data_IF_708679640537
#
_entry.id   IF_708679640537
#
_cell.length_a   1.000
_cell.length_b   1.000
_cell.length_c   1.000
_cell.angle_alpha   90.00
_cell.angle_beta   90.00
_cell.angle_gamma   90.00
#
_symmetry.space_group_name_H-M   'P 1'
#
loop_
_entity.id
_entity.type
_entity.pdbx_description
1 polymer ?
#
# COMPACT_ATOMS: atom_id res chain seq x y z
N UNK A 1 35.89 50.95 -18.66
CA UNK A 1 35.14 50.84 -17.01
C UNK A 1 35.06 49.64 -16.57
N UNK A 2 35.45 48.63 -15.05
CA UNK A 2 35.66 47.70 -14.86
C UNK A 2 34.25 47.06 -15.25
N UNK A 3 34.76 45.94 -15.52
CA UNK A 3 33.63 44.24 -15.33
C UNK A 3 34.40 43.85 -14.46
N UNK A 4 33.28 43.22 -13.23
CA UNK A 4 33.39 42.32 -12.26
C UNK A 4 33.21 41.10 -12.63
N UNK A 5 34.55 40.16 -12.86
CA UNK A 5 34.70 38.93 -13.23
C UNK A 5 34.80 38.25 -11.67
N UNK A 6 33.96 37.24 -11.45
CA UNK A 6 34.34 35.56 -10.17
C UNK A 6 34.45 34.73 -11.05
N UNK A 7 35.97 34.68 -10.17
CA UNK A 7 36.77 33.38 -10.79
C UNK A 7 36.03 32.23 -10.30
N UNK A 8 35.92 31.04 -11.30
CA UNK A 8 36.21 29.60 -10.78
C UNK A 8 37.61 29.42 -10.62
N UNK A 9 37.63 28.54 -9.18
CA UNK A 9 38.49 27.36 -9.04
C UNK A 9 38.91 27.37 -7.68
N UNK A 10 39.02 26.02 -7.03
CA UNK A 10 39.36 25.33 -6.07
C UNK A 10 38.52 25.40 -4.67
N UNK A 11 37.97 24.66 -3.76
CA UNK A 11 39.11 23.65 -3.47
C UNK A 11 38.39 21.69 -3.50
N UNK A 12 38.73 20.86 -4.37
CA UNK A 12 38.63 19.59 -4.20
C UNK A 12 39.61 19.42 -3.12
N UNK A 13 39.53 17.67 -2.77
CA UNK A 13 40.15 17.09 -1.25
C UNK A 13 39.46 17.02 0.01
N UNK A 14 38.95 16.20 0.48
CA UNK A 14 39.25 15.20 1.19
C UNK A 14 38.73 13.83 0.56
N UNK A 15 39.52 12.93 0.70
CA UNK A 15 38.78 11.54 0.59
C UNK A 15 39.49 11.02 1.77
N UNK A 16 38.47 10.51 2.45
CA UNK A 16 38.48 9.29 3.68
C UNK A 16 37.44 8.21 2.70
N UNK A 17 37.78 7.40 2.29
CA UNK A 17 38.53 6.04 2.67
C UNK A 17 38.39 5.23 3.83
N UNK A 18 37.83 5.09 3.75
CA UNK A 18 37.06 3.83 4.87
C UNK A 18 36.67 2.49 3.99
N UNK A 19 37.83 2.05 3.15
CA UNK A 19 37.47 0.72 3.24
C UNK A 19 37.47 -0.22 4.33
N UNK A 20 36.60 -0.50 4.92
CA UNK A 20 36.21 -1.65 5.36
C UNK A 20 35.72 -2.53 4.90
N UNK A 21 36.02 -3.33 4.75
CA UNK A 21 35.57 -4.71 4.35
C UNK A 21 34.54 -5.43 5.42
N UNK A 22 33.04 -4.70 4.84
CA UNK A 22 32.13 -5.16 6.04
C UNK A 22 31.30 -5.79 4.39
N UNK A 23 30.73 -6.87 4.84
CA UNK A 23 29.60 -8.12 4.31
C UNK A 23 28.75 -6.84 3.48
N UNK A 24 27.88 -6.75 2.27
CA UNK A 24 27.06 -5.73 1.47
C UNK A 24 25.79 -6.27 2.17
N UNK A 25 25.25 -5.63 3.05
CA UNK A 25 23.77 -5.79 3.24
C UNK A 25 22.96 -5.19 2.97
N UNK A 26 21.91 -5.46 2.12
CA UNK A 26 21.09 -4.73 1.33
C UNK A 26 20.72 -3.87 2.23
N UNK A 27 20.71 -2.20 2.19
CA UNK A 27 19.87 -1.04 3.22
C UNK A 27 18.41 -1.49 2.98
N UNK A 28 18.14 -1.72 3.63
CA UNK A 28 16.43 -1.60 4.56
C UNK A 28 15.94 -0.48 3.10
N UNK A 29 16.34 0.57 2.87
CA UNK A 29 15.93 2.03 2.10
C UNK A 29 16.01 1.69 0.91
N UNK A 30 17.02 0.98 0.18
CA UNK A 30 17.08 0.69 -1.11
C UNK A 30 16.09 -0.48 -1.38
N UNK A 31 15.98 -1.36 -0.47
CA UNK A 31 14.80 -2.50 -0.48
C UNK A 31 13.06 -1.59 -0.97
N UNK A 32 13.09 -1.00 -0.19
CA UNK A 32 11.66 -0.34 -0.20
C UNK A 32 11.39 0.60 -1.96
N UNK A 33 12.32 1.36 -1.90
CA UNK A 33 12.97 1.88 -3.14
C UNK A 33 12.23 1.34 -4.77
N UNK A 34 13.27 0.10 -4.43
CA UNK A 34 13.11 -0.93 -5.63
C UNK A 34 11.54 -1.46 -5.87
N UNK A 35 10.88 -2.05 -4.22
CA UNK A 35 9.76 -1.84 -4.05
C UNK A 35 8.86 -1.13 -4.87
N UNK A 36 8.88 0.07 -4.35
CA UNK A 36 7.43 1.10 -4.72
C UNK A 36 7.99 1.75 -6.47
N UNK A 37 9.22 1.49 -6.67
CA UNK A 37 9.33 1.33 -8.13
C UNK A 37 8.55 0.01 -9.48
N UNK A 38 8.79 -0.79 -8.43
CA UNK A 38 8.25 -2.13 -9.44
C UNK A 38 7.35 -2.81 -9.13
N UNK A 39 6.36 -2.64 -7.71
CA UNK A 39 5.76 -4.16 -7.47
C UNK A 39 4.20 -3.69 -8.69
N UNK A 40 3.68 -4.69 -8.86
CA UNK A 40 2.73 -4.94 -9.54
C UNK A 40 1.48 -4.38 -8.99
N UNK A 41 1.04 -4.27 -7.79
CA UNK A 41 -0.12 -3.78 -6.79
C UNK A 41 0.22 -2.09 -6.80
N UNK A 42 1.42 -1.47 -6.82
CA UNK A 42 1.20 -0.10 -6.96
C UNK A 42 0.82 0.07 -8.53
N UNK A 43 1.55 -0.63 -9.69
CA UNK A 43 0.79 -0.82 -10.91
C UNK A 43 -0.70 -0.58 -11.27
N UNK A 44 -1.05 -1.81 -10.68
CA UNK A 44 -2.69 -2.17 -10.81
C UNK A 44 -2.95 -0.55 -10.08
N UNK A 45 -2.51 -0.10 -8.84
CA UNK A 45 -3.38 0.92 -8.38
C UNK A 45 -3.19 2.54 -9.15
N UNK A 46 -2.09 2.40 -9.97
CA UNK A 46 -1.92 3.89 -10.74
C UNK A 46 -2.76 3.56 -12.16
N UNK A 47 -2.98 2.32 -12.89
CA UNK A 47 -4.03 2.03 -13.91
C UNK A 47 -4.98 2.30 -13.39
N UNK A 48 -5.60 1.95 -12.02
CA UNK A 48 -7.01 2.46 -11.91
C UNK A 48 -7.56 3.90 -11.76
N UNK A 49 -6.06 4.69 -11.04
CA UNK A 49 -6.09 5.81 -11.08
C UNK A 49 -6.25 6.89 -12.45
N UNK A 50 -5.22 6.20 -13.02
CA UNK A 50 -5.38 6.60 -14.99
C UNK A 50 -6.43 6.62 -15.71
N UNK A 51 -7.53 5.28 -15.59
CA UNK A 51 -8.45 4.83 -15.84
C UNK A 51 -9.57 5.95 -15.42
N UNK A 52 -9.88 6.58 -13.80
CA UNK A 52 -10.46 7.00 -13.33
C UNK A 52 -10.04 8.73 -13.92
N UNK A 53 -8.92 9.05 -14.06
CA UNK A 53 -9.02 10.41 -14.65
C UNK A 53 -9.11 10.64 -16.02
N UNK A 54 -9.28 9.35 -16.63
CA UNK A 54 -9.73 9.89 -18.22
C UNK A 54 -10.99 9.65 -18.67
N UNK A 55 -11.88 9.50 -17.35
CA UNK A 55 -13.81 9.62 -17.47
C UNK A 55 -13.91 10.96 -17.64
N UNK A 56 -12.91 11.79 -17.22
CA UNK A 56 -13.18 13.64 -17.42
C UNK A 56 -13.39 13.56 -18.78
N UNK A 57 -12.72 13.23 -19.38
CA UNK A 57 -12.61 13.43 -21.28
C UNK A 57 -14.04 12.35 -22.12
N UNK A 58 -14.21 11.58 -21.21
CA UNK A 58 -15.80 10.66 -21.21
C UNK A 58 -16.90 11.29 -20.82
N UNK A 59 -16.79 12.46 -19.90
CA UNK A 59 -18.17 12.98 -19.64
C UNK A 59 -17.75 14.05 -20.24
N UNK A 60 -16.94 14.65 -20.35
CA UNK A 60 -16.66 16.10 -21.59
C UNK A 60 -17.32 15.69 -22.71
N UNK A 61 -18.47 15.55 -23.09
CA UNK A 61 -19.45 15.31 -24.24
C UNK A 61 -20.47 16.06 -24.26
N UNK A 62 -21.26 16.95 -25.25
CA UNK A 62 -22.35 16.97 -25.60
C UNK A 62 -23.56 15.42 -26.39
N UNK A 63 -24.72 15.78 -26.03
CA UNK A 63 -25.48 14.80 -26.62
C UNK A 63 -25.21 14.82 -28.32
N UNK A 64 -25.40 13.88 -28.87
CA UNK A 64 -25.20 13.90 -30.58
C UNK A 64 -26.57 14.60 -31.10
N UNK A 65 -25.41 15.40 -32.00
CA UNK A 65 -26.22 15.76 -33.26
C UNK A 65 -26.95 14.90 -33.87
N UNK A 66 -28.25 14.88 -33.69
CA UNK A 66 -29.06 14.35 -34.38
C UNK A 66 -29.81 15.11 -35.98
N UNK A 67 -29.58 13.97 -36.99
CA UNK A 67 -30.13 14.18 -38.63
C UNK A 67 -31.15 13.04 -38.46
N UNK A 68 -32.08 14.16 -39.10
CA UNK A 68 -33.54 13.07 -39.52
C UNK A 68 -33.93 13.61 -40.98
N UNK A 69 -34.43 12.16 -41.89
CA UNK A 69 -34.83 12.80 -42.91
C UNK A 69 -36.22 11.95 -43.34
N UNK A 70 -37.29 13.18 -43.89
CA UNK A 70 -38.19 12.69 -43.89
C UNK A 70 -39.27 12.52 -45.16
N UNK A 71 -40.06 11.31 -45.41
CA UNK A 71 -40.79 11.76 -46.96
C UNK A 71 -42.37 11.91 -46.91
N UNK A 72 -42.68 12.94 -47.41
CA UNK A 72 -44.28 13.65 -47.17
C UNK A 72 -44.70 12.29 -48.48
N UNK A 73 -45.38 11.10 -47.83
CA UNK A 73 -45.89 10.42 -48.39
C UNK A 73 -47.52 10.72 -48.91
N UNK A 74 -48.42 11.49 -48.17
CA UNK A 74 -49.28 12.60 -48.77
C UNK A 74 -48.76 14.10 -48.63
N UNK A 75 -48.29 14.86 -49.44
CA UNK A 75 -48.01 15.86 -49.74
C UNK A 75 -48.45 17.17 -49.12
N UNK A 76 -48.61 17.82 -48.36
CA UNK A 76 -49.01 19.02 -47.85
C UNK A 76 -48.86 20.17 -48.67
N UNK A 77 -49.90 20.64 -49.04
CA UNK A 77 -50.03 22.27 -49.60
C UNK A 77 -49.75 22.89 -49.01
N UNK A 78 -48.87 23.95 -49.80
CA UNK A 78 -48.76 25.51 -49.50
C UNK A 78 -49.20 26.22 -51.10
N UNK A 79 -49.17 27.58 -50.34
CA UNK A 79 -49.10 28.65 -51.41
C UNK A 79 -48.41 28.11 -52.63
N UNK A 80 -47.15 28.27 -52.14
CA UNK A 80 -46.02 28.15 -52.87
C UNK A 80 -45.58 26.73 -53.75
N UNK A 81 -46.84 26.13 -53.35
CA UNK A 81 -46.86 24.19 -53.57
C UNK A 81 -46.68 23.45 -52.78
N UNK A 82 -46.65 21.69 -53.08
CA UNK A 82 -46.66 20.48 -51.92
C UNK A 82 -45.28 20.27 -51.67
N UNK A 83 -45.32 19.63 -50.67
CA UNK A 83 -43.97 19.11 -49.33
C UNK A 83 -43.66 18.11 -50.01
N UNK A 84 -42.20 17.89 -50.13
CA UNK A 84 -42.12 16.53 -50.67
C UNK A 84 -40.81 16.02 -49.98
N UNK A 85 -40.23 16.30 -49.20
CA UNK A 85 -39.68 15.98 -48.05
C UNK A 85 -38.58 16.91 -47.24
N UNK A 86 -38.30 16.60 -46.02
CA UNK A 86 -37.58 17.26 -44.96
C UNK A 86 -36.40 16.63 -44.70
N UNK A 87 -35.67 17.22 -44.39
CA UNK A 87 -34.46 17.01 -43.79
C UNK A 87 -34.16 17.72 -42.76
N UNK A 88 -33.76 17.36 -41.34
CA UNK A 88 -33.63 18.09 -39.59
C UNK A 88 -32.27 17.56 -40.27
N UNK A 89 -31.45 18.75 -38.93
CA UNK A 89 -30.34 18.57 -38.30
C UNK A 89 -30.60 19.61 -36.99
N UNK A 90 -30.59 18.74 -35.91
CA UNK A 90 -30.78 19.23 -34.54
C UNK A 90 -29.77 18.89 -33.54
N UNK A 91 -29.23 19.74 -32.63
CA UNK A 91 -27.97 19.70 -31.46
C UNK A 91 -28.84 19.92 -30.19
N UNK A 92 -28.94 19.02 -29.32
CA UNK A 92 -29.58 19.55 -28.24
C UNK A 92 -27.92 19.78 -27.02
N UNK A 93 -28.13 20.99 -26.52
CA UNK A 93 -26.90 21.51 -25.37
C UNK A 93 -27.42 21.27 -24.22
N UNK A 94 -26.47 20.75 -23.23
CA UNK A 94 -27.04 20.68 -21.39
C UNK A 94 -26.78 22.38 -20.91
N UNK A 95 -27.34 22.45 -20.18
CA UNK A 95 -27.56 23.45 -19.28
C UNK A 95 -26.25 24.22 -18.87
N UNK A 96 -25.93 25.43 -18.59
CA UNK A 96 -24.62 26.27 -18.48
C UNK A 96 -24.50 25.69 -17.04
N UNK A 97 -22.88 25.11 -17.03
CA UNK A 97 -22.34 24.11 -15.93
C UNK A 97 -22.49 22.46 -15.87
N UNK A 98 -23.78 22.21 -16.10
CA UNK A 98 -23.88 20.78 -16.56
C UNK A 98 -22.70 19.99 -16.91
N UNK A 99 -21.67 20.33 -17.76
CA UNK A 99 -20.98 19.24 -18.13
C UNK A 99 -19.50 19.45 -16.91
N UNK A 100 -19.58 20.93 -16.45
CA UNK A 100 -18.48 20.96 -15.81
C UNK A 100 -18.64 20.37 -14.41
N UNK A 101 -19.84 20.21 -13.58
CA UNK A 101 -20.10 19.51 -13.08
C UNK A 101 -20.40 17.91 -12.92
N UNK A 102 -20.37 17.34 -14.55
CA UNK A 102 -20.05 16.40 -14.67
C UNK A 102 -18.73 15.65 -14.43
N UNK A 103 -17.90 16.74 -15.21
CA UNK A 103 -15.95 16.68 -14.59
C UNK A 103 -15.39 16.51 -13.47
N UNK A 104 -16.05 17.53 -12.39
CA UNK A 104 -15.36 17.88 -11.27
C UNK A 104 -16.06 16.42 -10.56
N UNK A 105 -17.63 16.01 -10.66
CA UNK A 105 -18.23 14.77 -10.06
C UNK A 105 -17.09 13.63 -10.17
N UNK A 106 -16.56 13.07 -11.38
CA UNK A 106 -15.51 12.05 -12.18
C UNK A 106 -14.21 12.54 -11.72
N UNK A 107 -14.13 13.57 -11.46
CA UNK A 107 -12.67 14.24 -11.15
C UNK A 107 -12.26 13.47 -9.45
N UNK A 108 -13.34 14.45 -8.61
CA UNK A 108 -13.24 13.74 -7.68
C UNK A 108 -13.48 12.07 -7.01
N UNK A 109 -13.79 11.48 -7.89
CA UNK A 109 -13.53 9.67 -8.53
C UNK A 109 -12.65 9.34 -8.06
N UNK A 110 -11.82 10.40 -9.23
CA UNK A 110 -10.48 10.19 -9.22
C UNK A 110 -9.38 10.30 -8.14
N UNK A 111 -9.85 11.33 -7.35
CA UNK A 111 -8.89 11.94 -6.40
C UNK A 111 -9.12 10.76 -5.05
N UNK A 112 -10.03 10.52 -4.83
CA UNK A 112 -10.49 9.10 -4.12
C UNK A 112 -9.65 7.68 -4.46
N UNK A 113 -9.70 7.58 -5.95
CA UNK A 113 -8.53 6.30 -6.15
C UNK A 113 -7.26 6.94 -6.47
N UNK A 114 -6.72 7.79 -6.01
CA UNK A 114 -5.40 8.40 -5.84
C UNK A 114 -5.46 7.98 -4.42
N UNK A 115 -5.84 8.70 -3.16
CA UNK A 115 -5.74 8.02 -1.92
C UNK A 115 -5.25 6.04 -1.91
N UNK A 116 -6.03 5.35 -2.95
CA UNK A 116 -5.71 4.15 -2.88
C UNK A 116 -4.03 3.91 -3.16
N UNK A 117 -4.11 4.91 -4.11
CA UNK A 117 -2.03 4.43 -4.51
C UNK A 117 -1.02 4.75 -3.26
N UNK A 118 -1.64 5.57 -2.07
CA UNK A 118 -1.07 6.47 -1.20
C UNK A 118 -1.10 5.37 -0.14
N UNK A 119 -2.11 4.65 -0.01
CA UNK A 119 -2.07 3.83 0.80
C UNK A 119 -1.63 2.39 0.56
N UNK A 120 -1.31 2.15 -0.99
CA UNK A 120 -0.91 0.80 -1.43
C UNK A 120 0.96 0.75 -0.75
N UNK A 121 1.23 2.40 -1.04
CA UNK A 121 2.77 2.58 -1.10
C UNK A 121 3.12 2.20 0.48
N UNK A 122 2.34 2.89 1.28
CA UNK A 122 2.37 2.38 2.64
C UNK A 122 2.32 1.32 3.00
N UNK A 123 1.56 0.54 2.47
CA UNK A 123 1.38 -1.03 3.14
C UNK A 123 2.58 -1.76 2.56
N UNK A 124 3.03 -1.78 1.45
CA UNK A 124 3.79 -2.09 0.54
C UNK A 124 5.71 -2.16 1.77
N UNK A 125 5.40 -0.39 1.60
CA UNK A 125 7.00 -0.42 2.64
C UNK A 125 6.73 -1.35 4.06
N UNK A 126 5.70 -1.05 4.93
CA UNK A 126 5.69 -1.62 5.89
C UNK A 126 5.88 -3.40 5.68
N UNK A 127 5.50 -4.08 4.76
CA UNK A 127 5.29 -5.61 4.05
C UNK A 127 7.17 -5.77 3.91
N UNK A 128 7.37 -4.81 3.16
CA UNK A 128 8.75 -4.92 3.00
C UNK A 128 10.03 -5.20 3.94
N UNK A 129 9.65 -4.10 4.88
CA UNK A 129 10.46 -4.01 6.51
C UNK A 129 9.88 -4.46 7.35
N UNK A 130 8.39 -5.33 7.17
CA UNK A 130 8.84 -6.37 8.21
C UNK A 130 9.41 -7.90 7.70
N UNK A 131 9.76 -7.99 6.39
CA UNK A 131 10.11 -8.90 5.86
C UNK A 131 11.19 -9.38 5.96
N UNK A 132 11.78 -7.96 6.37
CA UNK A 132 13.12 -7.59 6.16
C UNK A 132 14.03 -7.98 7.34
N UNK A 133 12.98 -7.93 8.79
CA UNK A 133 13.30 -8.10 10.25
C UNK A 133 13.17 -9.56 10.69
N UNK A 134 11.88 -10.40 9.91
CA UNK A 134 11.68 -11.62 9.64
C UNK A 134 13.28 -12.48 9.08
N UNK A 135 13.54 -11.77 8.04
CA UNK A 135 14.93 -12.76 7.11
C UNK A 135 16.22 -12.15 8.72
N UNK A 136 16.36 -11.14 8.87
CA UNK A 136 17.36 -11.03 9.86
C UNK A 136 17.19 -11.68 11.30
N UNK A 137 15.61 -12.19 11.64
CA UNK A 137 15.62 -12.83 13.17
C UNK A 137 16.06 -14.43 12.53
N UNK A 138 15.40 -14.99 11.41
CA UNK A 138 15.77 -16.25 11.04
C UNK A 138 16.86 -15.92 11.25
N UNK A 139 18.24 -15.19 10.44
CA UNK A 139 19.22 -15.02 10.53
C UNK A 139 20.39 -15.51 11.49
N UNK A 140 19.53 -14.41 12.16
CA UNK A 140 20.38 -14.06 13.68
C UNK A 140 19.86 -15.80 14.35
N UNK A 141 19.27 -16.20 14.65
CA UNK A 141 18.66 -17.22 15.36
C UNK A 141 19.79 -18.60 14.96
N UNK A 142 19.75 -18.57 13.52
CA UNK A 142 21.00 -19.76 12.55
C UNK A 142 22.12 -19.03 13.58
N UNK A 143 22.87 -18.60 13.23
CA UNK A 143 23.90 -17.71 13.94
C UNK A 143 24.34 -18.73 15.27
N UNK A 144 23.36 -17.97 15.95
CA UNK A 144 23.35 -18.39 17.66
C UNK A 144 23.52 -19.79 17.90
N UNK A 145 22.46 -20.78 16.98
CA UNK A 145 22.55 -21.92 16.71
C UNK A 145 23.88 -22.53 16.68
N UNK A 146 24.27 -21.91 15.54
CA UNK A 146 26.10 -22.43 15.05
C UNK A 146 27.10 -22.33 16.23
N UNK A 147 26.96 -20.68 17.07
CA UNK A 147 27.84 -20.55 18.07
C UNK A 147 27.72 -21.81 19.09
N UNK A 148 26.55 -21.87 19.59
CA UNK A 148 25.97 -23.02 20.52
C UNK A 148 26.42 -24.38 19.95
N UNK A 149 26.22 -25.23 19.21
CA UNK A 149 26.55 -26.25 18.42
C UNK A 149 28.65 -26.43 18.90
N UNK A 150 28.66 -25.28 18.27
CA UNK A 150 30.31 -25.15 18.45
C UNK A 150 31.08 -25.17 20.08
N UNK A 151 30.17 -24.85 20.89
CA UNK A 151 29.92 -24.89 22.01
C UNK A 151 29.61 -26.79 22.79
N UNK A 152 28.81 -27.08 22.30
CA UNK A 152 28.43 -28.22 22.56
C UNK A 152 29.55 -29.48 22.04
N UNK A 153 30.26 -28.96 21.17
CA UNK A 153 31.02 -29.78 20.47
C UNK A 153 32.72 -29.86 21.67
N UNK A 154 32.75 -28.69 22.24
CA UNK A 154 34.07 -28.53 23.21
C UNK A 154 33.18 -29.45 24.39
N UNK A 155 32.23 -29.56 24.71
CA UNK A 155 31.52 -30.08 26.10
C UNK A 155 31.83 -31.86 25.85
N UNK A 156 31.54 -32.14 24.70
CA UNK A 156 31.43 -33.23 24.25
C UNK A 156 32.99 -33.82 24.29
N UNK A 157 34.22 -33.25 23.65
CA UNK A 157 35.25 -33.68 24.18
C UNK A 157 35.98 -33.56 25.47
N UNK A 158 35.27 -32.84 26.43
CA UNK A 158 35.34 -33.06 27.87
C UNK A 158 35.17 -34.02 28.33
N UNK A 159 33.35 -33.94 28.12
CA UNK A 159 33.06 -35.51 28.73
C UNK A 159 33.36 -36.49 27.96
N UNK A 160 33.95 -36.51 26.57
CA UNK A 160 34.77 -38.25 26.47
C UNK A 160 36.22 -38.41 27.31
N UNK A 161 36.35 -37.53 27.05
CA UNK A 161 37.65 -37.40 28.47
C UNK A 161 37.68 -37.76 29.78
N UNK A 162 36.33 -37.83 30.71
CA UNK A 162 36.10 -37.41 31.50
C UNK A 162 35.44 -39.21 31.89
N UNK A 163 34.64 -39.87 30.58
CA UNK A 163 34.51 -40.93 30.64
C UNK A 163 35.59 -42.01 30.60
N UNK A 164 37.44 -41.73 29.74
CA UNK A 164 38.18 -42.61 29.70
C UNK A 164 38.51 -42.61 30.66
N UNK A 165 38.46 -41.73 31.73
CA UNK A 165 39.40 -41.53 32.92
C UNK A 165 38.03 -42.35 34.09
N UNK A 166 36.99 -42.68 33.82
CA UNK A 166 35.88 -43.46 34.98
C UNK A 166 35.20 -42.41 35.36
N UNK A 167 35.26 -40.74 35.30
CA UNK A 167 34.65 -40.30 36.07
C UNK A 167 33.29 -39.43 35.42
N UNK A 168 33.05 -39.75 34.46
CA UNK A 168 31.53 -39.67 33.70
C UNK A 168 30.87 -40.94 33.07
N UNK A 169 29.48 -40.63 32.43
CA UNK A 169 29.01 -41.89 32.20
C UNK A 169 28.60 -41.37 30.46
N UNK A 170 28.90 -42.93 29.97
CA UNK A 170 28.63 -42.43 28.20
C UNK A 170 27.35 -42.13 27.75
N UNK A 171 26.35 -42.29 28.89
CA UNK A 171 25.03 -41.40 28.44
C UNK A 171 25.07 -39.81 28.29
N UNK A 172 26.07 -39.47 29.58
CA UNK A 172 26.09 -37.97 29.08
C UNK A 172 26.67 -37.27 27.69
N UNK A 173 27.52 -38.17 27.17
CA UNK A 173 27.88 -37.74 25.46
C UNK A 173 27.00 -38.36 24.86
N UNK A 174 25.91 -38.96 24.93
CA UNK A 174 24.98 -39.70 24.16
C UNK A 174 23.81 -37.71 24.38
N UNK A 175 23.34 -37.90 25.50
CA UNK A 175 22.71 -36.84 26.15
C UNK A 175 23.33 -35.22 25.23
N UNK A 176 25.00 -34.85 24.93
CA UNK A 176 24.98 -34.11 24.13
C UNK A 176 24.94 -34.23 22.77
N UNK A 177 24.95 -35.12 22.29
CA UNK A 177 25.02 -35.43 20.36
C UNK A 177 23.44 -35.67 20.62
N UNK A 178 22.39 -35.86 20.90
CA UNK A 178 21.26 -36.02 20.93
C UNK A 178 20.72 -34.05 20.79
N UNK A 179 21.50 -33.29 21.65
CA UNK A 179 20.82 -31.85 21.92
C UNK A 179 21.81 -31.09 20.46
N UNK A 180 22.73 -31.60 20.03
CA UNK A 180 23.34 -31.08 18.74
C UNK A 180 22.77 -31.29 17.47
N UNK A 181 21.96 -32.44 17.60
CA UNK A 181 20.92 -33.02 16.55
C UNK A 181 20.03 -32.32 16.92
N UNK A 182 19.00 -32.02 17.72
CA UNK A 182 18.07 -31.19 17.85
C UNK A 182 18.16 -29.74 17.22
N UNK A 183 19.66 -28.54 17.79
CA UNK A 183 19.88 -27.05 17.71
C UNK A 183 20.38 -27.08 15.97
N UNK A 184 20.84 -28.91 15.20
CA UNK A 184 21.24 -28.98 13.94
C UNK A 184 19.86 -28.60 13.16
N UNK A 185 18.97 -29.44 13.37
CA UNK A 185 17.57 -29.67 12.99
C UNK A 185 16.97 -28.73 13.05
N UNK A 186 16.77 -27.42 14.00
CA UNK A 186 16.34 -26.28 14.39
C UNK A 186 17.08 -25.64 13.46
N UNK A 187 17.93 -24.92 13.17
CA UNK A 187 19.35 -24.67 12.10
C UNK A 187 18.59 -24.55 10.99
N UNK A 188 18.87 -26.15 10.30
CA UNK A 188 17.80 -26.32 9.12
C UNK A 188 16.37 -25.88 8.55
N UNK A 189 15.48 -26.05 10.00
CA UNK A 189 14.15 -25.31 9.69
C UNK A 189 14.30 -23.99 9.72
N UNK A 190 15.02 -23.09 10.41
CA UNK A 190 15.37 -21.56 10.09
C UNK A 190 16.00 -21.54 9.05
N UNK A 191 17.00 -22.35 7.84
CA UNK A 191 17.30 -22.22 7.00
C UNK A 191 15.98 -22.19 5.80
N UNK A 192 15.01 -23.26 5.97
CA UNK A 192 13.77 -23.13 4.91
C UNK A 192 12.93 -21.83 5.06
N UNK A 193 13.00 -21.74 6.67
CA UNK A 193 12.49 -20.51 6.59
C UNK A 193 12.85 -19.45 6.31
N UNK A 194 13.92 -18.69 6.43
CA UNK A 194 14.71 -17.85 5.74
C UNK A 194 14.68 -18.10 4.08
N UNK A 195 14.38 -19.33 3.45
CA UNK A 195 14.33 -19.16 1.88
C UNK A 195 13.00 -18.99 1.72
N UNK A 196 11.95 -19.15 2.31
CA UNK A 196 11.11 -18.58 2.27
C UNK A 196 10.62 -17.39 2.31
N UNK A 197 10.96 -16.74 3.22
CA UNK A 197 10.43 -15.18 3.42
C UNK A 197 11.56 -14.49 2.80
N UNK A 198 12.67 -15.28 2.25
CA UNK A 198 13.62 -14.44 0.72
C UNK A 198 12.32 -14.22 -0.57
N UNK A 199 11.97 -15.60 -0.86
CA UNK A 199 11.10 -15.70 -1.90
C UNK A 199 9.91 -14.47 -1.60
N UNK A 200 9.43 -14.67 -0.39
CA UNK A 200 8.28 -13.51 -0.40
C UNK A 200 8.87 -12.09 -0.52
N UNK A 201 9.89 -11.67 0.31
CA UNK A 201 11.05 -10.36 0.10
C UNK A 201 11.18 -10.08 -1.51
N UNK A 202 11.23 -11.29 -2.02
CA UNK A 202 11.42 -10.52 -3.45
C UNK A 202 10.52 -10.61 -4.49
N UNK A 203 9.13 -11.47 -4.30
CA UNK A 203 7.95 -11.17 -4.90
C UNK A 203 7.13 -9.48 -4.42
N UNK A 204 7.46 -9.13 -3.57
CA UNK A 204 7.61 -8.03 -2.98
C UNK A 204 7.69 -6.58 -3.42
N UNK A 205 9.67 -7.35 -4.01
CA UNK A 205 10.45 -6.18 -4.64
C UNK A 205 10.38 -6.66 -5.99
N UNK A 206 9.27 -7.65 -6.71
CA UNK A 206 9.18 -8.15 -8.03
C UNK A 206 10.14 -8.39 -9.10
N UNK A 207 10.94 -9.05 -8.24
CA UNK A 207 12.14 -9.88 -8.61
C UNK A 207 12.49 -11.24 -8.43
N UNK A 208 13.41 -12.03 -9.40
CA UNK A 208 13.69 -13.29 -9.52
C UNK A 208 13.64 -13.98 -7.90
N UNK A 209 12.70 -14.48 -7.70
CA UNK A 209 12.56 -15.48 -6.23
C UNK A 209 13.77 -16.13 -5.02
N UNK A 210 14.64 -16.29 -6.35
CA UNK A 210 15.83 -16.84 -5.23
C UNK A 210 16.64 -15.93 -5.31
N UNK A 211 16.18 -14.61 -5.53
CA UNK A 211 17.88 -13.75 -5.63
C UNK A 211 17.86 -13.56 -3.95
N UNK A 212 19.72 -13.85 -3.80
CA UNK A 212 19.98 -13.83 -2.66
C UNK A 212 19.81 -12.40 -1.93
N UNK A 213 19.27 -12.27 -0.87
CA UNK A 213 19.36 -11.08 -0.22
C UNK A 213 20.11 -11.37 1.48
N UNK A 214 21.05 -10.04 1.53
CA UNK A 214 21.81 -10.19 2.40
C UNK A 214 20.98 -8.76 3.75
N UNK A 215 20.63 -9.35 4.94
CA UNK A 215 20.75 -8.76 6.12
C UNK A 215 21.41 -8.21 6.99
N UNK A 216 21.76 -6.83 7.70
CA UNK A 216 22.89 -6.92 8.67
C UNK A 216 22.49 -7.81 10.00
N UNK A 217 23.90 -7.64 9.74
CA UNK A 217 24.67 -8.87 10.88
C UNK A 217 23.73 -8.67 13.04
N UNK A 218 23.60 -7.24 13.00
CA UNK A 218 23.05 -7.47 14.17
C UNK A 218 22.11 -5.90 14.00
N UNK A 219 21.14 -6.15 15.03
CA UNK A 219 19.68 -5.38 15.47
C UNK A 219 20.08 -4.59 16.77
N UNK A 220 19.79 -4.03 16.97
CA UNK A 220 20.09 -3.15 18.94
C UNK A 220 18.84 -2.86 19.36
N UNK A 221 18.41 -2.85 20.26
CA UNK A 221 16.56 -2.81 20.85
C UNK A 221 17.11 -1.10 21.08
N UNK A 222 16.48 -0.19 20.90
CA UNK A 222 16.40 1.00 21.45
C UNK A 222 15.97 1.29 22.58
N UNK A 223 17.18 1.98 23.15
CA UNK A 223 16.86 2.52 24.69
C UNK A 223 15.99 3.55 24.79
N UNK A 224 15.24 4.02 24.18
CA UNK A 224 13.93 4.91 24.10
C UNK A 224 12.88 4.52 23.56
N UNK A 225 11.91 5.14 24.03
CA UNK A 225 10.38 4.69 23.56
C UNK A 225 10.18 5.60 22.48
N UNK A 226 9.80 5.57 21.20
CA UNK A 226 8.80 6.78 20.22
C UNK A 226 8.52 7.53 20.79
N UNK A 227 8.24 8.75 20.77
CA UNK A 227 7.22 9.55 20.63
C UNK A 227 5.82 9.62 19.91
N UNK A 228 5.03 8.91 20.52
CA UNK A 228 3.78 8.26 19.53
C UNK A 228 3.31 9.66 19.72
N UNK A 229 2.93 10.66 19.02
CA UNK A 229 1.75 11.45 18.56
C UNK A 229 0.65 10.43 17.84
N UNK A 230 -0.22 10.70 18.91
CA UNK A 230 -1.38 9.86 18.07
C UNK A 230 -2.40 11.08 17.14
N UNK A 231 -2.28 12.10 17.52
CA UNK A 231 -3.11 13.62 16.56
C UNK A 231 -2.59 12.90 15.23
N UNK A 232 -1.84 12.07 14.64
CA UNK A 232 -1.39 12.05 13.50
C UNK A 232 -2.33 10.87 12.63
N UNK A 233 -2.69 10.43 13.11
CA UNK A 233 -3.71 9.05 12.98
C UNK A 233 -5.10 9.70 12.02
N UNK A 234 -5.59 10.72 12.46
CA UNK A 234 -6.54 11.65 11.77
C UNK A 234 -6.72 11.94 10.20
N UNK A 235 -5.16 12.15 10.04
CA UNK A 235 -4.76 12.74 8.67
C UNK A 235 -3.76 11.10 7.95
N UNK A 236 -4.29 10.19 8.33
CA UNK A 236 -4.07 8.69 8.03
C UNK A 236 -4.46 8.54 6.37
N UNK A 237 -4.00 8.31 5.39
CA UNK A 237 -4.62 8.06 4.13
C UNK A 237 -5.69 7.63 3.66
N UNK A 238 -5.71 6.53 4.83
CA UNK A 238 -6.99 5.19 4.55
C UNK A 238 -8.09 6.23 5.06
N UNK A 239 -8.59 6.83 6.08
CA UNK A 239 -8.69 7.78 6.41
C UNK A 239 -9.60 9.03 5.53
N UNK A 240 -8.25 9.74 4.96
CA UNK A 240 -8.51 10.56 3.66
C UNK A 240 -9.14 10.55 2.53
N UNK A 241 -8.83 9.24 1.81
CA UNK A 241 -9.62 8.34 1.47
C UNK A 241 -11.27 8.30 1.75
N UNK A 242 -11.87 8.24 2.92
CA UNK A 242 -13.41 8.58 3.15
C UNK A 242 -13.68 9.97 2.64
N UNK A 243 -13.05 10.82 3.19
CA UNK A 243 -12.92 12.51 3.31
C UNK A 243 -13.84 12.60 1.60
N UNK A 244 -12.26 12.37 0.31
CA UNK A 244 -12.43 12.19 -0.91
C UNK A 244 -13.69 11.43 -1.20
N UNK A 245 -14.16 10.70 -1.14
CA UNK A 245 -15.68 9.72 -1.19
C UNK A 245 -16.52 10.59 -0.94
N UNK A 246 -16.58 10.90 0.51
CA UNK A 246 -17.52 11.98 0.83
C UNK A 246 -17.99 13.57 -0.17
N UNK A 247 -16.64 14.27 -0.13
CA UNK A 247 -16.62 15.70 -1.45
C UNK A 247 -16.83 14.63 -2.83
N UNK A 248 -16.99 13.69 -3.33
CA UNK A 248 -17.92 12.94 -4.53
C UNK A 248 -18.94 12.48 -4.44
N UNK A 249 -19.27 12.71 -3.55
CA UNK A 249 -20.81 12.34 -3.36
C UNK A 249 -21.64 13.81 -2.75
N UNK A 250 -20.74 14.94 -2.56
CA UNK A 250 -21.20 15.94 -2.45
C UNK A 250 -21.48 16.81 -4.29
N UNK A 251 -20.26 16.13 -5.32
CA UNK A 251 -19.76 16.91 -6.47
C UNK A 251 -20.80 15.72 -7.55
N UNK A 252 -21.81 14.68 -6.78
CA UNK A 252 -22.51 13.95 -7.10
C UNK A 252 -23.90 14.43 -7.15
N UNK A 253 -24.17 15.48 -5.88
CA UNK A 253 -25.66 15.89 -5.94
C UNK A 253 -25.32 17.13 -6.66
N UNK A 254 -24.41 18.20 -6.76
CA UNK A 254 -24.24 18.89 -7.42
C UNK A 254 -24.89 19.01 -8.90
N UNK A 255 -24.14 17.47 -9.29
CA UNK A 255 -24.37 17.55 -10.43
C UNK A 255 -25.87 16.78 -10.89
N UNK A 256 -26.61 16.25 -9.83
CA UNK A 256 -27.72 15.44 -9.74
C UNK A 256 -29.16 17.03 -9.85
N UNK A 257 -28.63 18.04 -9.69
CA UNK A 257 -28.92 19.36 -9.67
C UNK A 257 -28.79 20.06 -10.88
N UNK A 258 -27.58 20.30 -11.59
CA UNK A 258 -27.52 20.60 -12.40
C UNK A 258 -28.12 19.65 -13.92
N UNK A 259 -28.35 18.41 -13.71
CA UNK A 259 -29.11 17.54 -14.95
C UNK A 259 -30.35 17.50 -14.50
N UNK A 260 -30.56 18.54 -13.26
CA UNK A 260 -32.42 18.93 -13.46
C UNK A 260 -33.07 19.71 -13.67
N UNK A 261 -31.62 20.93 -14.61
CA UNK A 261 -31.86 22.15 -15.01
C UNK A 261 -32.57 21.27 -16.73
N UNK A 262 -32.85 22.78 -17.55
CA UNK A 262 -33.76 22.33 -18.86
C UNK A 262 -32.33 22.05 -19.61
N UNK A 263 -32.37 21.79 -21.09
CA UNK A 263 -31.45 21.78 -21.72
C UNK A 263 -32.35 22.85 -23.24
N UNK A 264 -31.20 23.20 -23.80
CA UNK A 264 -31.79 23.90 -24.83
C UNK A 264 -31.37 23.16 -26.27
N UNK A 265 -31.64 23.32 -27.30
CA UNK A 265 -32.01 22.70 -28.56
C UNK A 265 -31.89 23.49 -29.56
N UNK A 266 -31.19 23.78 -30.50
CA UNK A 266 -30.71 24.48 -31.83
C UNK A 266 -31.34 23.20 -33.13
N UNK A 267 -32.10 23.58 -34.10
CA UNK A 267 -32.28 22.92 -35.23
C UNK A 267 -32.56 23.95 -36.44
N UNK A 268 -32.29 22.76 -37.32
CA UNK A 268 -32.72 23.75 -38.91
C UNK A 268 -33.10 22.13 -39.36
N UNK A 269 -34.41 22.41 -40.08
CA UNK A 269 -35.42 22.05 -41.15
C UNK A 269 -35.64 22.74 -42.07
N UNK A 270 -34.86 21.88 -43.61
CA UNK A 270 -34.85 22.52 -45.00
C UNK A 270 -36.51 21.59 -45.50
N UNK A 271 -37.08 21.93 -45.76
CA UNK A 271 -38.01 21.38 -46.21
C UNK A 271 -38.72 21.63 -48.01
N UNK A 272 -38.29 21.13 -48.95
CA UNK A 272 -38.58 20.79 -50.38
C UNK A 272 -40.03 20.88 -50.79
N UNK A 273 -39.95 22.05 -51.75
CA UNK A 273 -41.42 22.22 -52.08
C UNK A 273 -41.73 22.17 -53.50
N UNK A 274 -42.69 21.70 -54.15
CA UNK A 274 -42.64 21.34 -55.41
C UNK A 274 -42.88 22.44 -56.55
N UNK A 275 -42.84 23.02 -57.42
CA UNK A 275 -44.01 24.07 -58.56
C UNK A 275 -44.85 23.60 -58.60
N UNK A 276 -46.09 24.81 -58.16
CA UNK A 276 -47.21 24.25 -58.95
C UNK A 276 -47.38 24.18 -60.22
N UNK A 277 -48.22 23.51 -61.00
CA UNK A 277 -48.25 23.85 -62.39
C UNK A 277 -49.22 24.96 -62.73
N UNK A 278 -48.80 25.67 -63.91
CA UNK A 278 -49.74 26.89 -64.41
C UNK A 278 -49.95 28.17 -63.75
N UNK A 279 -48.96 28.28 -62.59
CA UNK A 279 -48.78 29.41 -61.54
C UNK A 279 -47.27 30.02 -61.82
N UNK A 280 -47.52 31.24 -62.58
CA UNK A 280 -46.11 32.14 -62.44
C UNK A 280 -46.14 33.08 -61.64
N UNK A 281 -45.41 33.10 -59.82
CA UNK A 281 -45.23 34.29 -59.37
C UNK A 281 -44.11 34.01 -59.11
N UNK A 282 -43.13 34.91 -58.41
CA UNK A 282 -41.76 34.94 -57.99
C UNK A 282 -41.03 33.88 -56.66
N UNK A 283 -42.05 33.03 -56.03
CA UNK A 283 -41.64 32.20 -55.09
C UNK A 283 -42.26 30.87 -55.10
N UNK A 284 -42.72 30.55 -56.26
CA UNK A 284 -43.49 29.21 -56.83
C UNK A 284 -42.45 27.88 -56.75
N UNK A 285 -42.75 27.36 -56.07
CA UNK A 285 -41.47 25.75 -55.69
C UNK A 285 -40.79 26.35 -54.47
N UNK A 286 -40.53 27.72 -53.83
CA UNK A 286 -39.36 27.93 -52.77
C UNK A 286 -39.72 27.08 -51.63
N UNK A 287 -38.54 26.55 -51.57
CA UNK A 287 -38.24 25.80 -50.16
C UNK A 287 -38.32 26.65 -49.14
N UNK A 288 -38.74 26.02 -48.01
CA UNK A 288 -38.76 26.32 -46.51
C UNK A 288 -37.61 25.97 -45.48
N UNK A 289 -36.89 27.11 -45.23
CA UNK A 289 -36.09 27.02 -44.42
C UNK A 289 -36.33 27.60 -42.72
N UNK A 290 -36.72 26.38 -42.00
CA UNK A 290 -36.87 26.67 -40.36
C UNK A 290 -35.79 26.60 -39.49
N UNK A 291 -35.31 27.60 -39.14
CA UNK A 291 -34.51 27.23 -38.11
C UNK A 291 -35.21 27.38 -36.63
N UNK A 292 -34.87 26.49 -35.70
CA UNK A 292 -35.59 26.11 -34.82
C UNK A 292 -34.78 26.14 -33.11
N UNK A 293 -35.69 26.70 -32.24
CA UNK A 293 -35.15 26.85 -31.26
C UNK A 293 -35.93 25.70 -29.85
N UNK A 294 -35.62 25.23 -28.91
CA UNK A 294 -36.45 24.21 -28.55
C UNK A 294 -35.72 24.10 -26.94
N UNK A 295 -37.00 23.49 -26.04
CA UNK A 295 -36.17 23.71 -24.37
C UNK A 295 -36.85 22.49 -24.01
N UNK A 296 -35.91 21.15 -23.06
CA UNK A 296 -36.27 20.03 -22.80
C UNK A 296 -36.34 20.52 -21.33
N UNK A 297 -37.37 20.43 -20.45
CA UNK A 297 -37.71 20.73 -19.08
C UNK A 297 -38.10 19.22 -18.25
N UNK A 298 -37.30 19.12 -17.23
CA UNK A 298 -37.61 17.61 -16.64
C UNK A 298 -39.19 18.26 -15.75
N UNK A 299 -40.60 17.71 -15.98
CA UNK A 299 -41.52 18.53 -14.75
C UNK A 299 -41.64 17.16 -14.20
N UNK A 300 -41.29 15.64 -13.93
CA UNK A 300 -41.16 15.10 -13.41
C UNK A 300 -39.99 14.74 -12.19
N UNK A 301 -39.66 15.29 -11.72
CA UNK A 301 -38.65 15.30 -10.37
C UNK A 301 -38.39 14.11 -9.68
N UNK A 302 -39.09 13.10 -9.54
CA UNK A 302 -38.80 12.07 -8.48
C UNK A 302 -37.55 11.37 -8.54
N UNK A 303 -37.08 10.91 -10.01
CA UNK A 303 -35.42 11.10 -9.95
C UNK A 303 -34.74 11.44 -9.43
N UNK A 304 -34.60 13.08 -9.74
CA UNK A 304 -33.72 13.74 -8.64
C UNK A 304 -34.10 13.42 -7.11
N UNK A 305 -34.95 14.15 -6.98
CA UNK A 305 -35.19 13.47 -5.21
C UNK A 305 -34.99 12.29 -5.25
N UNK A 306 -35.08 11.62 -5.46
CA UNK A 306 -34.68 9.73 -5.58
C UNK A 306 -33.11 9.93 -4.90
N UNK A 307 -32.14 10.40 -6.38
CA UNK A 307 -30.94 10.37 -6.36
C UNK A 307 -30.51 11.75 -5.11
N UNK A 308 -30.72 12.73 -5.11
CA UNK A 308 -30.72 13.79 -3.84
C UNK A 308 -30.74 12.60 -2.46
N UNK A 309 -32.08 11.64 -1.85
CA UNK A 309 -31.79 10.88 -0.67
C UNK A 309 -30.88 9.90 -0.98
N UNK A 310 -30.69 9.16 -2.14
CA UNK A 310 -29.57 8.78 -1.98
C UNK A 310 -28.10 9.00 -1.73
N UNK A 311 -27.93 9.93 -2.00
CA UNK A 311 -26.24 11.00 -1.79
C UNK A 311 -26.51 10.99 -0.15
N UNK A 312 -27.17 11.53 0.44
CA UNK A 312 -27.53 12.45 2.16
C UNK A 312 -27.39 10.57 2.58
N UNK A 313 -27.90 9.31 2.45
CA UNK A 313 -27.81 8.25 2.96
C UNK A 313 -26.08 8.08 2.53
N UNK A 314 -25.67 7.90 1.27
CA UNK A 314 -24.30 7.55 1.46
C UNK A 314 -23.38 8.46 1.46
N UNK A 315 -23.46 9.66 2.29
CA UNK A 315 -22.98 10.25 3.16
C UNK A 315 -23.08 9.92 4.62
N UNK A 316 -23.98 9.86 5.39
CA UNK A 316 -23.98 8.76 6.47
C UNK A 316 -23.66 7.58 6.51
N UNK A 317 -23.19 6.75 5.18
CA UNK A 317 -22.54 5.76 5.42
C UNK A 317 -21.13 5.80 5.27
N UNK A 318 -20.71 6.63 4.35
CA UNK A 318 -19.33 6.94 4.78
C UNK A 318 -18.84 7.67 5.71
N UNK A 319 -19.47 8.25 6.42
CA UNK A 319 -19.07 8.62 7.79
C UNK A 319 -19.28 7.77 8.55
N UNK A 320 -20.03 6.85 8.77
CA UNK A 320 -19.77 5.46 9.60
C UNK A 320 -18.76 4.94 9.14
N UNK A 321 -18.19 3.99 7.90
CA UNK A 321 -17.77 3.41 7.49
C UNK A 321 -16.27 4.44 8.36
N UNK A 322 -16.31 5.54 7.94
CA UNK A 322 -14.77 6.37 8.14
C UNK A 322 -14.46 5.93 9.75
N UNK A 323 -16.28 5.93 10.29
CA UNK A 323 -15.48 5.65 12.24
C UNK A 323 -15.37 4.20 12.79
N UNK A 324 -15.72 3.50 11.69
CA UNK A 324 -15.20 1.98 12.00
C UNK A 324 -13.82 1.79 11.71
N UNK A 325 -13.34 2.61 9.98
CA UNK A 325 -11.86 2.25 10.13
C UNK A 325 -10.95 3.39 11.36
N UNK A 326 -11.76 4.13 11.73
CA UNK A 326 -10.96 4.76 12.90
C UNK A 326 -10.61 4.07 14.31
N UNK A 327 -11.32 3.24 14.30
CA UNK A 327 -11.78 2.47 15.52
C UNK A 327 -10.72 1.65 15.28
N UNK A 328 -10.51 1.00 14.01
CA UNK A 328 -9.59 -0.35 13.54
C UNK A 328 -8.72 0.36 13.98
N UNK A 329 -8.24 1.15 13.37
CA UNK A 329 -6.55 2.13 13.11
C UNK A 329 -6.19 1.91 14.64
N UNK A 330 -7.41 2.68 15.32
CA UNK A 330 -6.39 3.36 16.87
C UNK A 330 -6.53 1.73 17.67
N UNK A 331 -7.37 0.59 17.21
CA UNK A 331 -7.00 -0.74 18.12
C UNK A 331 -5.48 -1.35 17.65
N UNK A 332 -5.50 -1.15 16.44
CA UNK A 332 -3.96 -1.45 15.67
C UNK A 332 -2.63 -0.43 16.39
N UNK A 333 -2.67 0.31 16.35
CA UNK A 333 -2.05 1.70 17.14
C UNK A 333 -1.94 0.79 18.51
N UNK A 334 -2.60 1.04 19.28
CA UNK A 334 -2.33 0.42 20.64
C UNK A 334 -1.97 -1.12 20.60
N UNK A 335 -2.27 -1.79 19.79
CA UNK A 335 -1.45 -3.04 19.76
C UNK A 335 -0.31 -2.95 19.07
N UNK A 336 0.12 -2.35 18.55
CA UNK A 336 1.33 -2.22 17.92
C UNK A 336 2.19 -1.47 18.87
N UNK A 337 1.90 -0.63 19.88
CA UNK A 337 2.43 0.32 20.80
C UNK A 337 2.93 -0.98 22.02
N UNK A 338 1.85 -1.44 22.43
CA UNK A 338 1.76 -2.40 23.55
C UNK A 338 2.83 -3.56 23.64
N UNK A 339 2.55 -4.04 22.08
CA UNK A 339 3.79 -5.38 21.91
C UNK A 339 5.14 -4.93 21.37
N UNK A 340 5.27 -3.11 21.09
CA UNK A 340 7.06 -2.61 21.04
C UNK A 340 7.25 -2.82 22.71
N UNK A 341 6.32 -2.15 23.61
CA UNK A 341 6.74 -2.34 25.16
C UNK A 341 7.05 -3.54 25.37
N UNK A 342 6.13 -4.59 25.70
CA UNK A 342 6.09 -5.74 25.55
C UNK A 342 7.42 -6.35 24.88
N UNK A 343 7.73 -6.32 23.77
CA UNK A 343 8.71 -6.91 23.38
C UNK A 343 10.33 -5.88 24.25
N UNK A 344 10.43 -4.85 24.59
CA UNK A 344 11.43 -4.41 25.53
C UNK A 344 11.82 -4.52 26.51
N UNK A 345 10.50 -4.93 27.31
CA UNK A 345 10.37 -5.34 28.65
C UNK A 345 10.91 -7.09 28.51
N UNK A 346 10.46 -7.91 27.54
CA UNK A 346 10.87 -9.22 27.35
C UNK A 346 12.72 -8.91 27.13
N UNK A 347 13.34 -8.40 26.34
CA UNK A 347 14.32 -8.20 25.83
C UNK A 347 15.50 -7.58 27.22
N UNK A 348 15.26 -6.86 28.06
CA UNK A 348 15.53 -6.28 29.00
C UNK A 348 15.73 -7.50 30.51
N UNK A 349 14.37 -8.39 30.32
CA UNK A 349 14.17 -10.06 30.95
C UNK A 349 15.36 -10.76 30.72
N UNK A 350 15.29 -11.18 29.59
CA UNK A 350 16.14 -11.92 28.76
C UNK A 350 17.43 -11.49 28.92
N UNK A 351 17.65 -10.43 28.42
CA UNK A 351 19.72 -9.83 28.69
C UNK A 351 19.78 -9.85 30.20
N UNK A 352 18.97 -9.74 32.04
CA UNK A 352 19.06 -10.34 32.57
C UNK A 352 19.77 -11.95 33.15
N UNK A 353 18.40 -12.07 32.83
CA UNK A 353 18.83 -13.56 32.69
C UNK A 353 19.66 -14.28 32.08
N UNK A 354 20.29 -14.33 31.05
CA UNK A 354 21.39 -14.64 30.38
C UNK A 354 22.75 -14.53 30.91
N UNK A 355 22.80 -13.37 31.71
CA UNK A 355 24.03 -12.49 32.09
C UNK A 355 24.19 -13.51 33.16
N UNK A 356 23.05 -14.07 34.25
CA UNK A 356 22.89 -14.86 35.18
C UNK A 356 23.09 -16.25 34.41
N UNK A 357 22.58 -16.53 33.66
CA UNK A 357 23.42 -17.79 33.19
C UNK A 357 24.52 -18.17 32.78
N UNK A 358 25.18 -17.30 32.52
CA UNK A 358 26.23 -16.97 32.01
C UNK A 358 27.37 -17.21 33.44
N UNK A 359 26.99 -16.70 34.33
CA UNK A 359 27.06 -16.50 35.71
C UNK A 359 27.20 -17.96 36.36
N UNK A 360 26.31 -18.35 36.11
CA UNK A 360 26.05 -20.02 36.45
C UNK A 360 26.56 -21.11 35.95
N UNK A 361 27.03 -21.08 34.71
CA UNK A 361 27.76 -21.47 34.38
C UNK A 361 29.02 -21.87 34.29
N UNK A 362 29.71 -20.68 34.65
CA UNK A 362 30.88 -20.75 34.83
C UNK A 362 31.37 -21.24 36.55
N UNK A 363 30.31 -21.24 36.88
CA UNK A 363 30.32 -21.87 38.63
C UNK A 363 30.18 -23.28 38.19
N UNK A 364 29.46 -23.88 37.36
CA UNK A 364 29.24 -25.17 37.13
C UNK A 364 29.98 -25.77 36.43
N UNK A 365 30.99 -25.19 35.35
CA UNK A 365 32.37 -25.77 34.86
C UNK A 365 32.97 -26.26 35.82
N UNK A 366 33.56 -24.82 36.65
CA UNK A 366 34.68 -24.92 37.61
C UNK A 366 34.37 -26.13 38.55
N UNK A 367 32.93 -26.61 39.61
CA UNK A 367 32.61 -27.50 40.00
C UNK A 367 32.69 -28.78 39.41
N UNK A 368 32.38 -28.76 37.95
CA UNK A 368 32.52 -30.39 36.98
C UNK A 368 34.03 -30.52 37.19
N UNK A 369 35.03 -29.84 36.65
CA UNK A 369 36.43 -30.31 36.49
C UNK A 369 36.51 -30.50 37.98
N UNK A 370 36.18 -30.32 39.55
CA UNK A 370 36.59 -30.77 40.35
C UNK A 370 35.63 -32.15 41.17
N UNK A 371 34.77 -32.57 40.34
CA UNK A 371 34.15 -33.95 39.99
C UNK A 371 33.19 -33.81 41.40
N UNK A 372 32.81 -32.25 41.88
CA UNK A 372 31.55 -31.99 43.14
C UNK A 372 29.83 -31.75 42.25
N UNK A 373 30.11 -31.46 40.96
CA UNK A 373 28.50 -32.16 40.47
C UNK A 373 29.01 -32.87 39.05
N UNK A 374 27.26 -33.13 38.49
CA UNK A 374 27.29 -34.04 37.33
C UNK A 374 27.00 -33.09 36.50
N UNK A 375 27.62 -33.33 35.14
CA UNK A 375 28.09 -32.69 33.93
C UNK A 375 26.20 -32.00 33.23
N UNK A 376 25.48 -32.68 34.09
CA UNK A 376 24.01 -32.45 33.47
C UNK A 376 23.54 -31.04 34.24
N UNK A 377 24.16 -30.54 35.43
CA UNK A 377 23.78 -29.25 35.35
C UNK A 377 24.04 -28.49 34.34
N UNK A 378 25.50 -28.62 34.18
CA UNK A 378 26.29 -27.69 32.89
C UNK A 378 25.19 -27.42 31.59
N UNK A 379 24.41 -28.69 31.37
CA UNK A 379 23.70 -29.04 30.27
C UNK A 379 22.68 -27.90 30.56
N UNK A 380 22.00 -28.42 31.67
CA UNK A 380 20.20 -27.40 32.19
C UNK A 380 20.98 -25.46 31.87
N UNK A 381 21.73 -25.18 32.38
CA UNK A 381 21.94 -23.70 32.24
C UNK A 381 22.47 -23.70 30.77
N UNK A 382 23.23 -24.71 30.06
CA UNK A 382 23.41 -24.15 28.76
C UNK A 382 21.93 -23.98 27.82
N UNK A 383 20.87 -25.05 28.25
CA UNK A 383 19.47 -24.96 27.57
C UNK A 383 19.13 -23.51 27.79
N UNK A 384 18.79 -23.04 29.14
CA UNK A 384 18.73 -21.57 29.49
C UNK A 384 19.29 -21.15 29.06
N UNK A 385 20.20 -20.69 28.42
CA UNK A 385 20.98 -19.70 27.86
C UNK A 385 21.30 -19.77 26.40
N UNK A 386 20.82 -20.78 25.63
CA UNK A 386 20.21 -20.81 24.23
C UNK A 386 18.32 -20.32 24.21
N UNK A 387 17.54 -20.13 25.27
CA UNK A 387 16.25 -20.12 25.41
C UNK A 387 16.35 -18.83 25.57
N UNK A 388 17.50 -18.20 26.14
CA UNK A 388 17.14 -16.35 26.44
C UNK A 388 18.08 -15.54 25.48
N UNK A 389 18.68 -16.33 24.72
CA UNK A 389 19.50 -15.52 23.35
C UNK A 389 18.50 -16.00 22.24
N UNK A 390 17.69 -17.09 21.92
CA UNK A 390 17.09 -17.25 21.27
C UNK A 390 15.38 -16.03 21.73
N UNK A 391 14.96 -15.75 22.62
CA UNK A 391 13.64 -14.93 23.37
C UNK A 391 14.50 -13.49 23.11
N UNK A 392 15.79 -12.85 22.87
CA UNK A 392 15.70 -11.99 22.80
C UNK A 392 16.05 -11.87 21.68
N UNK A 393 16.61 -12.32 20.06
CA UNK A 393 16.09 -12.14 18.77
C UNK A 393 14.95 -12.29 18.81
N UNK A 394 14.13 -12.64 18.85
CA UNK A 394 12.49 -12.71 19.01
C UNK A 394 11.63 -11.24 19.64
N UNK A 395 12.56 -10.71 20.62
CA UNK A 395 12.36 -9.65 21.49
C UNK A 395 12.76 -8.59 19.99
N UNK A 396 13.80 -8.97 19.58
CA UNK A 396 14.08 -7.51 18.49
C UNK A 396 13.47 -7.62 17.45
N UNK A 397 13.23 -8.73 16.84
CA UNK A 397 11.89 -9.02 15.69
C UNK A 397 10.97 -8.84 15.82
N UNK A 398 10.37 -8.63 16.95
CA UNK A 398 8.69 -8.07 17.50
C UNK A 398 8.61 -7.00 17.35
N UNK A 399 10.00 -5.75 18.20
CA UNK A 399 10.22 -4.86 18.34
C UNK A 399 9.49 -3.67 16.91
N UNK A 400 11.03 -4.45 15.99
CA UNK A 400 10.67 -3.89 14.72
C UNK A 400 9.72 -3.70 13.41
N UNK A 401 9.04 -4.97 13.49
CA UNK A 401 7.96 -5.34 12.81
C UNK A 401 6.69 -4.81 13.55
N UNK A 402 6.44 -4.42 15.07
CA UNK A 402 5.45 -3.36 15.39
C UNK A 402 6.24 -1.74 14.84
N UNK A 403 7.22 -1.61 15.24
CA UNK A 403 7.33 -0.35 14.81
C UNK A 403 7.27 0.01 13.57
N UNK A 404 7.24 -1.03 12.10
CA UNK A 404 6.58 -0.59 10.83
C UNK A 404 5.36 -0.51 10.56
N UNK A 405 4.65 -0.73 11.96
CA UNK A 405 3.17 -0.91 12.17
C UNK A 405 2.74 0.68 12.63
N UNK A 406 3.36 1.17 13.46
CA UNK A 406 3.40 2.36 13.97
C UNK A 406 3.90 3.52 12.72
N UNK A 407 4.74 3.16 12.74
CA UNK A 407 5.32 4.03 11.17
C UNK A 407 4.26 4.29 9.84
N UNK A 408 3.60 3.11 9.52
CA UNK A 408 2.21 3.03 8.62
C UNK A 408 1.44 3.63 9.18
N UNK A 409 0.96 3.76 10.04
CA UNK A 409 0.10 4.58 10.55
C UNK A 409 0.43 6.24 10.68
N UNK A 410 1.52 6.57 11.33
CA UNK A 410 2.08 7.94 11.98
C UNK A 410 2.90 8.73 11.00
N UNK A 411 3.42 7.93 10.16
CA UNK A 411 4.02 8.73 8.78
C UNK A 411 3.57 8.75 7.42
#
# INVERSE_FOLDING_TARGET
MKYIKINIKTVFVLCALSFVFSAQSQELETLIDVALNNNPEIQKFELQYKRASEKVNEVNTIPNTEFGVGYFVSEPETRTGAQRFKVSAKQMLPWFGTITSRENYVSSLADAKYEDIVIAKRKLMASVSQSYYNLYANKAKQKVLTENIKLLETYETLALTSVEVGKASAVDVLRLQMRQNEMQQLKDVLSQQFLAEQTNLNNLLNRESDVPVTVVDSLMMPSEDFEITTENLALHPELLKYDKLFQSVEQSELLNQKESSPMIGFGLDYINVSERPNMDFSDNGKDIVMPMVSVSIPIFNKKYKSITKQNELEQQEITAQKQERLNTLETLLSKAINECISARISYATQTKNLKQAKDAEGILIKSYETGTIDFNDVLDIQELQLKFQMNQIESIRTYYVQSTIINYLTL
#
